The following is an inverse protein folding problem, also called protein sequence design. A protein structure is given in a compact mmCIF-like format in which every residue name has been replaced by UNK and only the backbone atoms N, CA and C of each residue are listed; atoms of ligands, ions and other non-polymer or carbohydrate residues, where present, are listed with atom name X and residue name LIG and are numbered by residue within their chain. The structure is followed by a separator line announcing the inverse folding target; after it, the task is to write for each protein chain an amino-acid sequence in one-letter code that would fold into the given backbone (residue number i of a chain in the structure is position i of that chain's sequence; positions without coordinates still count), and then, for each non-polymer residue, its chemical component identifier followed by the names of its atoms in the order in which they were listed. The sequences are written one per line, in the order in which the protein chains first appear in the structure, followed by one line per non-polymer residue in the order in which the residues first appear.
data_IF_155148898449
#
_entry.id   IF_155148898449
#
_cell.length_a   1.000
_cell.length_b   1.000
_cell.length_c   1.000
_cell.angle_alpha   90.00
_cell.angle_beta   90.00
_cell.angle_gamma   90.00
#
_symmetry.space_group_name_H-M   'P 1'
#
loop_
_entity.id
_entity.type
_entity.pdbx_description
1 polymer ?
#
# COMPACT_ATOMS: atom_id res chain seq x y z
N UNK A 1 7.68 9.59 -8.09
CA UNK A 1 6.67 8.97 -7.32
C UNK A 1 6.99 7.85 -6.44
N UNK A 2 7.69 7.85 -5.19
CA UNK A 2 8.53 6.94 -4.71
C UNK A 2 7.81 6.10 -4.09
N UNK A 3 6.46 6.39 -2.78
CA UNK A 3 5.43 5.52 -1.80
C UNK A 3 4.32 5.27 -2.41
N UNK A 4 4.30 3.82 -1.54
CA UNK A 4 3.32 3.19 -2.36
C UNK A 4 2.26 2.45 -1.03
N UNK A 5 1.07 2.26 -0.93
CA UNK A 5 0.58 1.36 -0.08
C UNK A 5 0.09 -0.11 -0.35
N UNK A 6 0.80 -1.20 0.10
CA UNK A 6 0.17 -2.06 0.87
C UNK A 6 -1.21 -2.46 1.39
N UNK A 7 -1.95 -3.37 0.75
CA UNK A 7 -2.86 -3.94 1.68
C UNK A 7 -3.27 -5.32 2.11
N UNK A 8 -3.50 -6.21 2.53
CA UNK A 8 -3.97 -7.24 2.65
C UNK A 8 -4.98 -7.91 3.78
N UNK A 9 -5.75 -8.58 3.68
CA UNK A 9 -7.03 -9.14 4.28
C UNK A 9 -6.16 -9.69 5.91
N UNK A 10 -6.30 -9.36 6.94
CA UNK A 10 -5.59 -9.94 8.03
C UNK A 10 -5.88 -11.66 7.84
N UNK A 11 -4.91 -12.79 7.92
CA UNK A 11 -4.32 -13.95 8.12
C UNK A 11 -4.41 -14.45 6.91
N UNK A 12 -4.51 -13.24 5.43
CA UNK A 12 -4.06 -13.61 3.94
C UNK A 12 -2.08 -13.36 4.30
N UNK A 13 -2.39 -14.42 3.18
CA UNK A 13 -0.52 -14.49 2.95
C UNK A 13 0.16 -12.93 1.62
N UNK A 14 -0.61 -13.19 1.12
CA UNK A 14 -0.32 -12.00 0.04
C UNK A 14 -0.47 -10.30 0.03
N UNK A 15 0.17 -9.60 -0.10
CA UNK A 15 -0.42 -8.12 -0.18
C UNK A 15 -0.19 -7.83 -1.40
N UNK A 16 -1.31 -7.14 -1.44
CA UNK A 16 -1.43 -6.43 -3.10
C UNK A 16 -1.39 -4.89 -2.30
N UNK A 17 -1.27 -4.23 -4.17
CA UNK A 17 -1.19 -2.50 -4.21
C UNK A 17 -2.78 -2.25 -4.00
N UNK A 18 -2.80 -0.77 -2.91
CA UNK A 18 -4.27 0.18 -3.41
C UNK A 18 -3.48 0.77 -4.42
N UNK A 19 -5.01 1.31 -5.13
CA UNK A 19 -4.90 1.73 -6.73
C UNK A 19 -5.69 3.13 -6.27
N UNK A 20 -5.75 4.03 -7.08
CA UNK A 20 -5.85 5.06 -7.25
C UNK A 20 -7.41 5.44 -7.09
N UNK A 21 -8.50 4.38 -7.60
CA UNK A 21 -9.31 4.29 -7.74
C UNK A 21 -10.39 3.51 -6.42
N UNK A 22 -9.40 3.34 -5.40
CA UNK A 22 -9.81 2.86 -4.27
C UNK A 22 -10.05 0.96 -4.39
N UNK A 23 -9.35 0.77 -5.89
CA UNK A 23 -9.69 -0.95 -5.51
C UNK A 23 -8.07 -1.45 -5.51
N UNK A 24 -7.72 -2.52 -4.98
CA UNK A 24 -6.83 -3.54 -4.97
C UNK A 24 -6.26 -4.85 -6.25
N UNK A 25 -4.69 -4.57 -6.13
CA UNK A 25 -4.18 -4.91 -7.28
C UNK A 25 -2.78 -5.83 -6.41
N UNK A 26 -2.28 -6.90 -7.81
CA UNK A 26 -1.18 -7.51 -7.49
C UNK A 26 -0.53 -6.48 -8.37
N UNK A 27 -0.46 -6.08 -9.49
CA UNK A 27 0.84 -5.03 -10.06
C UNK A 27 0.92 -4.04 -10.08
N UNK A 28 2.14 -3.80 -10.06
CA UNK A 28 2.99 -2.86 -9.04
C UNK A 28 3.31 -1.63 -9.83
N UNK A 29 2.79 -1.67 -11.35
CA UNK A 29 2.46 0.00 -12.31
C UNK A 29 0.99 0.34 -12.33
N UNK A 30 0.13 -0.28 -11.91
CA UNK A 30 -1.03 -0.01 -11.25
C UNK A 30 -1.44 0.55 -10.01
N UNK A 31 -0.23 0.77 -9.05
CA UNK A 31 -0.63 1.04 -7.44
C UNK A 31 -0.18 2.31 -7.77
N UNK A 32 -1.46 2.85 -6.43
CA UNK A 32 -1.44 4.63 -6.19
C UNK A 32 -0.17 4.97 -5.58
N UNK A 33 1.09 5.39 -5.92
CA UNK A 33 1.76 6.66 -5.37
C UNK A 33 1.88 7.79 -5.12
N UNK A 34 2.58 8.24 -3.85
CA UNK A 34 2.87 9.51 -3.61
C UNK A 34 4.86 9.39 -3.30
N UNK A 35 4.88 10.90 -3.42
CA UNK A 35 5.94 11.55 -3.47
C UNK A 35 6.51 11.49 -2.06
N UNK A 36 5.64 11.70 -0.59
CA UNK A 36 6.06 11.44 0.24
C UNK A 36 5.70 9.92 1.10
N UNK A 37 5.97 10.04 2.37
CA UNK A 37 5.51 8.84 3.28
C UNK A 37 4.14 9.20 4.02
N UNK A 38 4.34 10.49 4.19
CA UNK A 38 3.01 11.39 5.14
C UNK A 38 1.62 11.01 4.62
N UNK A 39 1.44 11.37 3.34
CA UNK A 39 0.18 11.24 2.80
C UNK A 39 -0.62 9.54 2.78
N UNK A 40 0.53 8.45 2.72
CA UNK A 40 -0.13 7.26 2.98
C UNK A 40 -0.15 6.82 4.39
N UNK A 41 0.71 7.92 5.34
CA UNK A 41 0.00 6.93 6.66
C UNK A 41 -0.74 7.87 6.95
N UNK A 42 -1.58 8.96 6.46
CA UNK A 42 -2.71 9.59 6.92
C UNK A 42 -3.60 8.52 6.27
N UNK A 43 -3.75 8.26 4.87
CA UNK A 43 -4.72 7.77 4.12
C UNK A 43 -5.06 6.32 4.96
N UNK A 44 -4.13 5.73 5.58
CA UNK A 44 -3.85 4.07 6.81
C UNK A 44 -4.45 4.86 7.70
N UNK A 45 -4.25 5.81 8.51
CA UNK A 45 -5.11 6.29 9.71
C UNK A 45 -6.60 6.78 9.63
N UNK A 46 -7.03 6.99 8.63
CA UNK A 46 -8.16 7.29 7.97
C UNK A 46 -9.35 6.16 7.96
N UNK A 47 -8.33 4.84 7.08
CA UNK A 47 -9.38 3.95 6.38
C UNK A 47 -9.07 2.71 7.82
N UNK A 48 -8.14 2.63 8.50
CA UNK A 48 -7.74 1.52 9.36
C UNK A 48 -9.25 0.89 10.38
N UNK A 49 -9.43 2.10 11.44
CA UNK A 49 -10.69 2.39 12.13
C UNK A 49 -11.56 1.41 11.51
N UNK A 50 -12.23 1.97 10.33
CA UNK A 50 -13.43 0.88 9.13
C UNK A 50 -12.95 0.04 8.84
N UNK A 51 -11.81 -0.74 8.64
CA UNK A 51 -11.67 -1.40 7.98
C UNK A 51 -10.63 -2.33 9.29
N UNK A 52 -11.49 -3.01 9.97
CA UNK A 52 -10.21 -4.27 11.38
C UNK A 52 -10.11 -5.26 10.60
N UNK A 53 -10.66 -6.11 9.88
CA UNK A 53 -9.80 -7.27 8.71
C UNK A 53 -9.41 -6.88 7.84
N UNK A 54 -8.24 -5.62 8.13
CA UNK A 54 -7.33 -5.18 6.99
C UNK A 54 -5.81 -5.01 7.72
N UNK A 55 -5.07 -5.54 7.00
CA UNK A 55 -3.76 -4.97 7.17
C UNK A 55 -3.23 -4.16 6.23
N UNK A 56 -2.37 -2.85 6.75
CA UNK A 56 -1.88 -2.10 5.97
C UNK A 56 -0.03 -1.87 5.97
N UNK A 57 0.54 -1.63 5.29
CA UNK A 57 1.69 -0.74 5.10
C UNK A 57 1.51 0.40 3.91
N UNK A 58 2.98 0.87 4.34
CA UNK A 58 4.17 1.87 3.29
C UNK A 58 5.01 1.15 2.87
N UNK A 59 4.94 1.23 1.59
CA UNK A 59 6.41 0.20 1.37
C UNK A 59 7.16 2.22 -0.09
N UNK A 60 8.41 1.82 0.13
CA UNK A 60 9.30 2.31 -0.91
C UNK A 60 9.39 1.44 -1.95
N UNK A 61 8.79 1.85 -3.03
CA UNK A 61 9.19 1.62 -4.87
C UNK A 61 10.45 1.31 -4.71
N UNK A 62 11.60 2.43 -4.97
CA UNK A 62 12.54 2.74 -5.64
C UNK A 62 13.65 1.93 -4.43
N UNK A 63 13.05 1.73 -3.16
CA UNK A 63 14.32 0.60 -2.67
C UNK A 63 14.29 -1.31 -2.81
N UNK A 64 13.07 -1.00 -3.49
CA UNK A 64 12.99 -3.11 -3.80
C UNK A 64 13.51 -3.45 -5.08
N UNK A 65 14.52 -2.80 -5.31
CA UNK A 65 15.70 -2.86 -6.42
C UNK A 65 16.70 -4.04 -6.58
N UNK A 66 17.55 -3.86 -4.50
CA UNK A 66 18.68 -4.81 -3.99
C UNK A 66 17.65 -6.27 -4.40
N UNK A 67 17.96 -6.89 -5.21
CA UNK A 67 18.11 -8.56 -5.31
C UNK A 67 20.06 -8.30 -5.59
N UNK A 68 20.68 -9.13 -4.41
CA UNK A 68 21.85 -9.46 -5.23
C UNK A 68 21.68 -11.43 -5.34
#
# INVERSE_FOLDING_TARGET
MRYAIKVRETGKKKWRFLTSKGGVTTLRIHAARWSTREPCEALIANNAPDNPGWEFKVVDMEQGRHWH
#
